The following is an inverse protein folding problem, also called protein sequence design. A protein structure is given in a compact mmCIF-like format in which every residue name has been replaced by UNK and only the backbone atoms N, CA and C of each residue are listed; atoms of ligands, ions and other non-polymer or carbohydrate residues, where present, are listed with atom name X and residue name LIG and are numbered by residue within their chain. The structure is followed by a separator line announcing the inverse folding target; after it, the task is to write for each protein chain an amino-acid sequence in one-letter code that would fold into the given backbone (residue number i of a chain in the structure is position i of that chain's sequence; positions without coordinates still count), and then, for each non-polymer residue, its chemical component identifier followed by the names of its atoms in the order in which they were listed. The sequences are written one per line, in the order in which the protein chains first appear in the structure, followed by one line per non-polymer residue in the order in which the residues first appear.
data_IF_205516220209
#
_entry.id   IF_205516220209
#
_cell.length_a   1.000
_cell.length_b   1.000
_cell.length_c   1.000
_cell.angle_alpha   90.00
_cell.angle_beta   90.00
_cell.angle_gamma   90.00
#
_symmetry.space_group_name_H-M   'P 1'
#
loop_
_entity.id
_entity.type
_entity.pdbx_description
1 polymer ?
#
# COMPACT_ATOMS: atom_id res chain seq x y z
N UNK A 1 3.65 23.78 -29.99
CA UNK A 1 3.17 23.19 -28.83
C UNK A 1 2.45 21.88 -29.09
N UNK A 2 3.12 20.76 -29.49
CA UNK A 2 2.62 19.64 -29.41
C UNK A 2 2.15 18.65 -28.23
N UNK A 3 0.86 18.42 -27.66
CA UNK A 3 0.41 17.64 -26.53
C UNK A 3 0.85 16.25 -26.78
N UNK A 4 1.75 16.06 -25.83
CA UNK A 4 2.38 14.21 -25.94
C UNK A 4 1.53 13.84 -25.62
N UNK A 5 0.33 13.16 -26.42
CA UNK A 5 -1.09 12.25 -26.04
C UNK A 5 0.06 10.59 -24.90
N UNK A 6 -0.78 11.03 -23.72
CA UNK A 6 -0.71 9.65 -22.92
C UNK A 6 -1.42 8.71 -23.57
N UNK A 7 -1.00 7.67 -23.64
CA UNK A 7 -1.44 6.58 -23.97
C UNK A 7 -2.72 5.85 -23.24
N UNK A 8 -3.52 6.27 -24.09
CA UNK A 8 -5.12 5.58 -23.22
C UNK A 8 -5.24 4.03 -22.61
N UNK A 9 -5.70 3.82 -21.57
CA UNK A 9 -5.62 2.16 -20.92
C UNK A 9 -6.52 1.54 -22.14
N UNK A 10 -5.94 0.47 -22.26
CA UNK A 10 -6.23 -0.47 -23.45
C UNK A 10 -7.45 -0.83 -23.34
N UNK A 11 -8.02 -0.89 -24.16
CA UNK A 11 -9.87 -0.96 -24.43
C UNK A 11 -10.39 -2.38 -23.60
N UNK A 12 -9.27 -3.23 -23.75
CA UNK A 12 -10.04 -4.55 -22.84
C UNK A 12 -10.54 -4.19 -21.64
N UNK A 13 -9.70 -3.66 -20.66
CA UNK A 13 -9.88 -3.37 -19.41
C UNK A 13 -11.05 -2.34 -19.29
N UNK A 14 -11.68 -1.71 -20.42
CA UNK A 14 -12.89 -0.56 -20.14
C UNK A 14 -14.20 -2.11 -20.70
N UNK A 15 -13.80 -2.85 -21.41
CA UNK A 15 -14.69 -3.84 -22.04
C UNK A 15 -15.19 -5.08 -20.90
N UNK A 16 -14.06 -5.45 -20.22
CA UNK A 16 -14.31 -6.24 -18.97
C UNK A 16 -15.02 -5.63 -17.80
N UNK A 17 -15.77 -4.24 -17.81
CA UNK A 17 -16.37 -3.80 -16.76
C UNK A 17 -17.44 -3.44 -17.79
N UNK A 18 -17.93 -3.78 -18.53
CA UNK A 18 -19.49 -3.86 -19.04
C UNK A 18 -20.77 -5.05 -19.35
N UNK A 19 -20.17 -5.30 -17.61
CA UNK A 19 -21.52 -6.72 -17.31
C UNK A 19 -22.52 -5.65 -16.56
N UNK A 20 -24.07 -5.75 -17.00
CA UNK A 20 -24.98 -4.39 -16.64
C UNK A 20 -25.70 -4.41 -15.01
N UNK A 21 -24.69 -5.15 -14.49
CA UNK A 21 -25.08 -5.39 -12.76
C UNK A 21 -24.10 -4.73 -11.79
N UNK A 22 -24.31 -3.37 -11.83
CA UNK A 22 -23.25 -2.80 -11.04
C UNK A 22 -22.56 -1.95 -11.28
N UNK A 23 -22.92 -0.43 -11.87
CA UNK A 23 -22.03 0.48 -12.01
C UNK A 23 -22.01 1.18 -10.76
N UNK A 24 -21.54 1.02 -9.87
CA UNK A 24 -21.27 1.26 -8.39
C UNK A 24 -20.04 0.88 -7.98
N UNK A 25 -18.91 1.56 -8.45
CA UNK A 25 -17.68 1.35 -7.89
C UNK A 25 -17.69 1.82 -6.50
N UNK A 26 -16.53 1.04 -5.80
CA UNK A 26 -16.42 1.27 -4.14
C UNK A 26 -16.46 3.51 -4.30
N UNK A 27 -17.07 3.93 -3.21
CA UNK A 27 -17.11 5.26 -3.25
C UNK A 27 -16.17 5.47 -2.52
N UNK A 28 -15.27 6.28 -3.63
CA UNK A 28 -14.29 6.75 -2.80
C UNK A 28 -14.82 7.94 -2.46
N UNK A 29 -13.77 8.06 -0.62
CA UNK A 29 -13.83 9.15 0.02
C UNK A 29 -12.77 9.58 0.16
N UNK A 30 -12.72 11.22 0.33
CA UNK A 30 -11.32 12.07 0.61
C UNK A 30 -11.67 11.52 2.34
N UNK A 31 -10.04 11.77 2.68
CA UNK A 31 -10.03 11.41 4.15
C UNK A 31 -8.90 13.16 4.63
N UNK A 32 -8.95 13.15 6.14
CA UNK A 32 -8.50 14.07 6.39
C UNK A 32 -7.19 13.34 6.82
N UNK A 33 -6.01 14.04 6.25
CA UNK A 33 -4.66 13.96 6.65
C UNK A 33 -3.95 14.17 8.28
N UNK A 34 -3.97 13.43 9.42
CA UNK A 34 -3.02 14.00 10.39
C UNK A 34 -1.89 14.38 10.32
N UNK A 35 -1.76 15.49 10.77
CA UNK A 35 -0.18 16.04 10.47
C UNK A 35 -0.28 16.08 12.18
N UNK A 36 1.08 15.81 12.60
CA UNK A 36 1.83 15.12 14.53
C UNK A 36 2.80 16.43 14.04
N UNK A 37 3.30 17.27 13.07
CA UNK A 37 4.20 18.28 13.43
C UNK A 37 3.96 19.32 12.20
N UNK A 38 4.36 20.92 12.22
CA UNK A 38 4.01 21.67 11.31
C UNK A 38 4.46 20.90 9.80
N UNK A 39 4.16 21.27 8.66
CA UNK A 39 4.17 20.46 7.73
C UNK A 39 5.80 20.67 6.93
N UNK A 40 6.75 19.82 6.53
CA UNK A 40 7.89 19.59 6.40
C UNK A 40 8.36 19.02 5.13
N UNK A 41 8.84 19.97 4.27
CA UNK A 41 8.94 18.96 3.03
C UNK A 41 10.39 18.26 3.25
N UNK A 42 10.56 16.88 2.93
CA UNK A 42 11.31 16.12 2.87
C UNK A 42 12.56 16.90 2.24
N UNK A 43 13.91 16.79 2.50
CA UNK A 43 14.74 16.94 2.49
C UNK A 43 15.30 16.51 0.91
N UNK A 44 15.39 17.42 -0.34
CA UNK A 44 15.60 16.99 -1.41
C UNK A 44 16.28 15.82 -1.73
N UNK A 45 15.37 14.39 -2.31
CA UNK A 45 15.91 13.30 -1.77
C UNK A 45 16.72 12.46 -3.31
N UNK A 46 17.25 11.84 -3.77
CA UNK A 46 17.56 11.16 -5.14
C UNK A 46 16.98 10.04 -4.83
N UNK A 47 16.61 9.49 -3.62
CA UNK A 47 16.16 8.00 -3.79
C UNK A 47 14.75 7.89 -2.85
N UNK A 48 13.32 7.09 -3.03
CA UNK A 48 12.38 7.39 -2.00
C UNK A 48 12.43 5.57 -1.42
N UNK A 49 12.57 6.33 0.03
CA UNK A 49 12.60 4.75 0.62
C UNK A 49 11.19 4.04 1.26
N UNK A 50 10.69 3.19 0.72
CA UNK A 50 9.15 2.79 0.95
C UNK A 50 9.04 1.52 2.01
N UNK A 51 8.27 1.24 2.92
CA UNK A 51 8.13 -0.12 3.48
C UNK A 51 6.45 -0.37 3.63
N UNK A 52 6.13 -1.56 3.69
CA UNK A 52 4.65 -2.40 3.84
C UNK A 52 4.59 -3.49 5.06
N UNK A 53 3.69 -2.96 5.69
CA UNK A 53 3.48 -4.27 6.58
C UNK A 53 2.23 -4.28 7.12
N UNK A 54 1.98 -5.47 7.17
CA UNK A 54 0.66 -6.01 8.10
C UNK A 54 1.03 -6.07 9.55
N UNK A 55 -0.10 -5.70 10.11
CA UNK A 55 0.29 -5.46 11.45
C UNK A 55 -0.45 -6.10 12.32
N UNK A 56 -1.31 -7.49 11.69
CA UNK A 56 -1.95 -8.41 12.22
C UNK A 56 -2.63 -7.55 13.70
N UNK A 57 -3.39 -6.71 13.87
CA UNK A 57 -3.83 -6.04 14.76
C UNK A 57 -3.04 -5.56 15.50
N UNK A 58 -2.02 -5.68 15.67
CA UNK A 58 -1.04 -5.58 17.35
C UNK A 58 -0.53 -6.67 17.70
N UNK A 59 -1.50 -7.82 17.36
CA UNK A 59 -1.55 -9.31 17.64
C UNK A 59 -0.14 -10.23 18.12
N UNK A 60 1.27 -9.35 16.97
CA UNK A 60 2.68 -10.08 16.92
C UNK A 60 2.21 -11.12 16.12
N UNK A 61 2.93 -12.01 16.59
CA UNK A 61 3.27 -13.17 15.86
C UNK A 61 1.97 -14.22 15.75
N UNK A 62 1.13 -14.17 16.46
CA UNK A 62 0.00 -14.88 16.86
C UNK A 62 -1.03 -15.21 16.28
N UNK A 63 -1.26 -17.09 15.61
CA UNK A 63 -2.14 -16.98 14.86
C UNK A 63 -3.54 -16.48 14.94
N UNK A 64 -4.32 -16.40 16.03
CA UNK A 64 -5.36 -16.48 16.24
C UNK A 64 -5.50 -15.15 17.16
N UNK A 65 -6.72 -14.48 16.62
CA UNK A 65 -6.91 -12.79 16.75
C UNK A 65 -7.74 -13.42 18.00
N UNK A 66 -7.19 -12.68 19.96
CA UNK A 66 -7.75 -12.66 20.87
C UNK A 66 -7.56 -11.08 21.46
N UNK A 67 -8.71 -11.01 22.28
CA UNK A 67 -8.38 -9.87 23.41
C UNK A 67 -7.28 -9.60 23.40
N UNK A 68 -6.30 -8.63 23.10
CA UNK A 68 -5.49 -7.86 22.83
C UNK A 68 -5.03 -6.72 23.95
N UNK A 69 -4.77 -7.33 25.11
CA UNK A 69 -4.36 -5.87 26.19
C UNK A 69 -4.08 -4.62 25.96
N UNK A 70 -4.16 -3.12 25.71
CA UNK A 70 -3.00 -2.48 25.78
C UNK A 70 -1.75 -2.57 25.59
N UNK A 71 -1.65 -2.23 26.95
CA UNK A 71 -0.19 -2.66 26.87
C UNK A 71 0.71 -3.34 26.68
N UNK A 72 0.06 -4.67 25.88
CA UNK A 72 0.41 -6.01 24.81
C UNK A 72 0.48 -5.28 23.94
N UNK A 73 -0.11 -4.78 23.00
CA UNK A 73 -0.05 -4.08 21.91
C UNK A 73 0.53 -3.00 21.76
N UNK A 74 0.65 -2.03 22.56
CA UNK A 74 1.56 -0.82 22.65
C UNK A 74 2.99 -1.29 22.47
N UNK A 75 3.51 -2.15 23.63
CA UNK A 75 5.05 -3.29 23.72
C UNK A 75 5.28 -3.62 22.48
N UNK A 76 4.39 -4.22 21.43
CA UNK A 76 4.10 -4.40 19.91
C UNK A 76 4.46 -3.67 19.51
N UNK A 77 3.76 -2.57 18.89
CA UNK A 77 4.03 -1.37 18.50
C UNK A 77 5.08 -0.23 18.77
N UNK A 78 6.10 -0.45 19.95
CA UNK A 78 7.33 0.05 20.10
C UNK A 78 8.06 -1.16 19.47
N UNK A 79 8.34 -2.01 19.30
CA UNK A 79 8.95 -2.77 18.67
C UNK A 79 8.80 -2.71 16.99
N UNK A 80 7.59 -2.25 16.30
CA UNK A 80 7.50 -2.36 15.06
C UNK A 80 8.27 -0.39 14.88
N UNK A 81 8.03 0.26 16.00
CA UNK A 81 8.60 2.04 16.04
C UNK A 81 10.17 1.80 16.15
N UNK A 82 10.73 0.80 16.55
CA UNK A 82 12.22 0.23 16.76
C UNK A 82 12.87 0.39 15.13
N UNK A 83 11.77 -0.93 14.86
CA UNK A 83 12.48 -1.27 13.30
C UNK A 83 12.64 0.01 12.35
N UNK A 84 10.91 0.59 12.32
CA UNK A 84 10.73 2.22 11.27
C UNK A 84 12.18 3.04 11.58
N UNK A 85 12.48 3.13 12.73
CA UNK A 85 13.85 4.11 13.02
C UNK A 85 14.31 3.52 12.10
N UNK A 86 14.81 2.11 12.85
CA UNK A 86 16.27 1.37 12.35
C UNK A 86 16.37 1.26 10.90
N UNK A 87 15.16 1.57 10.37
CA UNK A 87 15.30 1.39 8.92
C UNK A 87 15.13 2.42 7.59
N UNK A 88 14.87 3.52 8.43
CA UNK A 88 14.32 4.99 8.06
C UNK A 88 13.32 4.76 6.77
N UNK A 89 12.20 4.38 6.95
CA UNK A 89 11.56 4.55 5.65
C UNK A 89 10.60 5.73 5.53
N UNK A 90 10.79 6.40 4.41
CA UNK A 90 9.96 7.81 4.08
C UNK A 90 8.76 8.09 4.23
N UNK A 91 8.04 6.64 3.46
CA UNK A 91 6.32 6.32 3.66
C UNK A 91 6.62 4.77 4.03
N UNK A 92 5.06 4.68 5.04
CA UNK A 92 4.86 3.55 5.47
C UNK A 92 3.86 3.14 5.00
N UNK A 93 3.23 1.54 4.33
CA UNK A 93 2.06 1.30 4.02
C UNK A 93 1.60 0.48 5.46
N UNK A 94 0.64 0.59 5.82
CA UNK A 94 0.04 -0.17 6.75
C UNK A 94 -1.16 -1.08 6.31
N UNK A 95 -1.38 -2.62 6.60
CA UNK A 95 -2.77 -3.07 6.84
C UNK A 95 -3.21 -4.16 8.01
N UNK A 96 -4.29 -3.94 8.36
CA UNK A 96 -4.37 -4.44 9.12
C UNK A 96 -4.23 -3.22 10.93
N UNK A 97 -4.39 -2.28 10.29
CA UNK A 97 -4.01 -0.80 10.90
C UNK A 97 -5.22 -0.36 12.20
N UNK A 98 -5.19 -0.98 13.19
CA UNK A 98 -6.39 -0.44 14.21
C UNK A 98 -6.86 0.70 14.33
N UNK A 99 -7.66 1.01 14.43
CA UNK A 99 -8.27 2.58 15.30
C UNK A 99 -8.58 1.84 16.78
N UNK A 100 -9.94 2.76 17.46
CA UNK A 100 -9.65 2.44 18.88
C UNK A 100 -10.67 1.21 18.81
N UNK A 101 -10.49 0.40 18.14
CA UNK A 101 -11.01 -1.22 18.51
C UNK A 101 -11.21 -1.87 19.98
N UNK A 102 -11.74 -2.75 20.20
CA UNK A 102 -11.99 -3.16 21.34
C UNK A 102 -10.83 -4.24 21.73
N UNK A 103 -10.87 -5.60 20.52
CA UNK A 103 -9.77 -6.05 20.70
C UNK A 103 -8.94 -6.23 20.76
N UNK A 104 -8.04 -4.96 20.53
CA UNK A 104 -6.46 -4.59 20.45
C UNK A 104 -6.36 -3.37 21.18
N UNK A 105 -7.33 -3.15 22.92
CA UNK A 105 -6.79 -2.03 23.69
C UNK A 105 -6.93 -0.55 23.79
N UNK A 106 -8.21 -0.73 22.40
CA UNK A 106 -9.32 1.04 22.24
C UNK A 106 -8.09 1.83 22.14
N UNK A 107 -7.42 1.83 21.11
CA UNK A 107 -6.76 3.10 21.15
C UNK A 107 -6.10 2.81 19.52
N UNK A 108 -5.78 4.08 19.09
CA UNK A 108 -5.58 4.13 17.85
C UNK A 108 -3.93 3.54 17.44
N UNK A 109 -4.02 2.51 16.59
CA UNK A 109 -2.26 1.95 16.29
C UNK A 109 -1.96 3.08 16.05
N UNK A 110 -2.24 3.30 14.81
CA UNK A 110 -1.60 4.16 13.75
C UNK A 110 -0.86 5.63 14.26
N UNK A 111 -1.72 6.07 15.19
CA UNK A 111 -1.99 7.82 15.25
C UNK A 111 -0.46 7.13 16.49
N UNK A 112 -0.44 5.97 17.28
CA UNK A 112 0.61 5.68 18.42
C UNK A 112 1.98 5.29 17.80
N UNK A 113 1.88 4.93 16.56
CA UNK A 113 2.87 4.20 16.03
C UNK A 113 4.07 5.36 15.19
N UNK A 114 3.07 5.71 14.40
CA UNK A 114 3.85 7.35 13.96
C UNK A 114 4.19 8.26 14.71
N UNK A 115 3.34 8.50 15.82
CA UNK A 115 4.31 8.80 17.01
C UNK A 115 5.69 8.40 17.79
N UNK A 116 5.75 7.00 17.60
CA UNK A 116 6.83 6.96 18.52
C UNK A 116 7.99 6.30 17.55
N UNK A 117 7.60 6.54 16.15
CA UNK A 117 8.58 6.53 15.21
C UNK A 117 9.07 7.77 14.38
N UNK A 118 8.08 8.56 14.90
CA UNK A 118 8.64 9.66 14.30
C UNK A 118 8.35 11.01 13.38
N UNK A 119 7.06 10.18 12.63
CA UNK A 119 6.33 10.50 11.56
C UNK A 119 5.83 11.75 11.46
N UNK A 120 5.86 12.79 11.08
CA UNK A 120 5.39 13.97 10.48
C UNK A 120 3.89 14.04 10.25
N UNK A 121 3.18 12.95 9.51
CA UNK A 121 1.62 12.98 9.94
C UNK A 121 1.55 10.93 9.35
N UNK A 122 -0.08 11.23 9.14
CA UNK A 122 -0.72 9.53 8.73
C UNK A 122 -1.94 10.41 8.33
N UNK A 123 -2.15 8.99 7.25
CA UNK A 123 -3.49 8.91 6.83
C UNK A 123 -4.19 7.64 7.13
N UNK A 124 -5.90 7.89 7.13
CA UNK A 124 -6.03 5.82 7.99
C UNK A 124 -7.33 5.93 7.59
N UNK A 125 -7.53 4.95 6.80
CA UNK A 125 -8.73 4.39 5.85
C UNK A 125 -9.76 3.25 7.22
N UNK A 126 -10.64 3.13 7.86
CA UNK A 126 -11.29 2.15 8.10
C UNK A 126 -11.83 1.32 7.37
N UNK A 127 -11.83 0.30 7.26
CA UNK A 127 -12.80 -0.35 6.39
C UNK A 127 -13.43 -1.37 6.76
N UNK A 128 -13.48 -1.62 8.19
CA UNK A 128 -14.58 -2.04 9.43
C UNK A 128 -14.49 -1.32 10.01
N UNK A 129 -15.63 -0.64 10.42
CA UNK A 129 -16.22 0.11 11.70
C UNK A 129 -17.68 -0.18 12.16
N UNK A 130 -17.70 0.19 13.49
CA UNK A 130 -19.04 -0.68 14.59
C UNK A 130 -18.62 -1.27 15.20
N UNK A 131 -19.80 -1.84 16.06
CA UNK A 131 -20.00 -2.71 16.94
C UNK A 131 -18.44 -3.19 17.78
N UNK A 132 -17.49 -1.75 18.47
CA UNK A 132 -16.47 -2.35 19.15
C UNK A 132 -15.37 -2.24 18.04
N UNK A 133 -15.19 -2.28 16.48
CA UNK A 133 -14.14 -2.35 15.52
C UNK A 133 -14.14 -1.44 14.90
N UNK A 134 -12.81 -0.99 14.51
CA UNK A 134 -12.18 -0.16 13.98
C UNK A 134 -10.64 -0.52 13.35
N UNK A 135 -11.09 -1.01 12.21
CA UNK A 135 -9.36 -1.15 11.30
C UNK A 135 -9.30 -1.29 10.06
N UNK A 136 -8.59 -1.17 9.11
CA UNK A 136 -7.77 -0.93 7.92
C UNK A 136 -6.53 -0.68 7.64
N UNK A 137 -6.81 0.26 6.63
CA UNK A 137 -4.88 0.77 5.57
C UNK A 137 -4.81 1.81 6.71
N UNK A 138 -3.53 1.87 6.23
CA UNK A 138 -3.11 3.21 6.51
C UNK A 138 -1.60 3.84 6.06
N UNK A 139 -1.34 5.12 5.54
CA UNK A 139 0.33 5.31 5.16
C UNK A 139 0.89 6.45 6.10
N UNK A 140 2.12 6.18 6.64
CA UNK A 140 2.55 7.23 7.42
C UNK A 140 3.94 7.93 6.68
N UNK A 141 3.87 9.16 6.63
CA UNK A 141 5.11 9.92 5.76
C UNK A 141 5.94 10.53 6.95
N UNK A 142 7.09 10.92 6.76
CA UNK A 142 8.27 11.87 7.14
C UNK A 142 7.97 13.14 6.95
N UNK A 143 7.58 13.44 5.48
CA UNK A 143 7.32 14.81 5.42
C UNK A 143 5.83 14.94 4.98
N UNK A 144 5.42 15.67 4.08
CA UNK A 144 4.10 16.36 3.66
C UNK A 144 3.72 15.15 3.05
N UNK A 145 2.02 14.97 3.65
CA UNK A 145 1.10 14.08 2.72
C UNK A 145 0.15 15.16 2.05
N UNK A 146 -0.55 15.06 0.74
CA UNK A 146 -1.24 15.44 0.08
C UNK A 146 -2.98 14.53 -0.37
N UNK A 147 -3.70 15.16 -0.74
CA UNK A 147 -4.68 14.54 -1.60
C UNK A 147 -5.08 13.39 -1.01
N UNK A 148 -5.38 13.30 0.21
CA UNK A 148 -5.39 11.76 0.95
C UNK A 148 -7.20 11.09 0.41
N UNK A 149 -7.02 10.41 -0.23
CA UNK A 149 -7.99 9.59 -0.26
C UNK A 149 -8.51 8.09 -0.16
N UNK A 150 -9.26 6.99 -0.21
CA UNK A 150 -9.51 5.90 -0.25
C UNK A 150 -10.91 5.25 0.16
N UNK A 151 -11.09 3.82 -0.59
CA UNK A 151 -12.25 3.35 -0.37
C UNK A 151 -12.18 1.76 0.12
N UNK A 152 -13.49 1.47 0.55
CA UNK A 152 -13.83 0.18 0.74
C UNK A 152 -14.47 -0.93 -0.12
N UNK A 153 -14.17 -1.75 -0.94
CA UNK A 153 -14.25 -2.96 -1.28
C UNK A 153 -15.92 -3.39 -0.85
N UNK A 154 -16.44 -4.03 -2.29
CA UNK A 154 -17.37 -4.29 -1.64
C UNK A 154 -17.89 -5.81 -0.75
N UNK A 155 -18.66 -5.63 -0.01
CA UNK A 155 -17.91 -6.76 1.49
C UNK A 155 -18.64 -8.17 0.60
N UNK A 156 -16.99 -8.54 1.27
CA UNK A 156 -17.86 -10.75 0.63
C UNK A 156 -17.33 -11.40 1.62
N UNK A 157 -18.61 -11.49 2.37
CA UNK A 157 -18.61 -12.30 3.65
C UNK A 157 -18.38 -14.08 3.36
N UNK A 158 -17.91 -14.42 4.57
CA UNK A 158 -17.77 -14.52 5.84
C UNK A 158 -16.31 -13.54 6.19
N UNK A 159 -15.55 -13.05 4.97
CA UNK A 159 -14.44 -11.94 5.97
C UNK A 159 -15.28 -10.53 5.78
N UNK A 160 -14.36 -10.09 6.54
CA UNK A 160 -14.77 -8.37 6.86
C UNK A 160 -14.08 -7.88 5.78
N UNK A 161 -14.62 -6.52 5.48
CA UNK A 161 -14.26 -6.10 4.34
C UNK A 161 -13.18 -5.27 4.19
N UNK A 162 -12.18 -5.35 3.03
CA UNK A 162 -11.40 -4.71 2.41
C UNK A 162 -11.21 -3.77 2.17
N UNK A 163 -9.52 -2.89 1.50
CA UNK A 163 -10.13 -1.92 0.90
C UNK A 163 -8.07 -1.58 0.62
N UNK A 164 -8.30 0.27 0.44
CA UNK A 164 -7.22 0.99 0.25
C UNK A 164 -7.58 2.18 0.64
N UNK A 165 -6.13 3.06 0.96
CA UNK A 165 -6.20 4.34 0.97
C UNK A 165 -4.73 5.02 0.43
N UNK A 166 -4.82 5.99 0.06
CA UNK A 166 -3.85 7.03 -1.37
C UNK A 166 -3.91 7.96 -0.67
N UNK A 167 -2.25 8.19 -0.90
CA UNK A 167 -1.49 9.76 -0.41
C UNK A 167 -0.69 9.99 -1.48
N UNK A 168 -0.78 11.29 -2.11
CA UNK A 168 0.60 11.89 -2.42
C UNK A 168 1.70 12.34 -1.80
N UNK A 169 2.94 12.31 -2.35
CA UNK A 169 3.73 12.63 -1.55
C UNK A 169 4.44 13.55 -2.52
N UNK A 170 4.81 14.61 -1.94
CA UNK A 170 5.84 15.09 -2.69
C UNK A 170 7.10 14.97 -2.54
N UNK A 171 7.92 14.41 -3.96
CA UNK A 171 8.96 13.93 -3.79
C UNK A 171 9.92 14.93 -5.21
N UNK A 172 10.90 15.78 -5.30
CA UNK A 172 10.87 16.65 -6.32
C UNK A 172 11.86 15.93 -7.49
N UNK A 173 13.01 15.11 -7.22
CA UNK A 173 13.33 13.66 -8.06
C UNK A 173 12.93 13.05 -9.42
N UNK A 174 11.60 13.49 -9.12
CA UNK A 174 10.20 12.32 -10.34
C UNK A 174 9.94 13.09 -11.03
N UNK A 175 9.45 13.00 -12.12
CA UNK A 175 8.66 13.58 -13.26
C UNK A 175 7.19 14.33 -12.32
N UNK A 176 7.10 15.48 -12.21
CA UNK A 176 5.60 15.97 -11.62
C UNK A 176 6.09 16.47 -10.15
N UNK A 177 7.06 16.04 -9.32
CA UNK A 177 7.46 16.46 -8.27
C UNK A 177 6.85 15.77 -7.44
N UNK A 178 5.91 14.51 -7.17
CA UNK A 178 5.54 14.05 -6.80
C UNK A 178 5.15 12.19 -7.26
N UNK A 179 4.88 11.83 -6.22
CA UNK A 179 4.26 10.30 -6.14
C UNK A 179 3.17 9.83 -5.49
N UNK A 180 2.40 9.43 -6.25
CA UNK A 180 0.88 8.43 -5.17
C UNK A 180 1.57 7.26 -5.32
N UNK A 181 0.59 6.70 -3.95
CA UNK A 181 1.64 5.59 -2.89
C UNK A 181 -0.01 5.62 -2.29
N UNK A 182 0.28 3.63 -2.72
CA UNK A 182 -1.68 3.49 -1.93
C UNK A 182 -0.81 1.95 -0.93
N UNK A 183 -1.80 2.43 0.12
CA UNK A 183 -1.90 1.23 0.83
C UNK A 183 -2.84 0.27 0.97
N UNK A 184 -2.76 -1.25 0.07
CA UNK A 184 -3.81 -2.10 -0.37
C UNK A 184 -3.87 -3.18 0.74
N UNK A 185 -4.94 -3.20 0.93
CA UNK A 185 -5.79 -5.11 1.34
C UNK A 185 -6.27 -5.57 0.81
N UNK A 186 -6.03 -7.11 0.34
CA UNK A 186 -6.90 -7.41 -0.68
C UNK A 186 -7.84 -8.76 0.58
N UNK A 187 -8.66 -9.67 0.07
CA UNK A 187 -9.40 -10.34 0.23
C UNK A 187 -8.25 -12.09 0.24
N UNK A 188 -8.41 -12.51 1.55
CA UNK A 188 -7.52 -13.72 1.91
C UNK A 188 -7.45 -14.71 1.71
N UNK A 189 -9.18 -14.91 1.32
CA UNK A 189 -9.93 -16.18 1.11
C UNK A 189 -10.81 -16.78 -0.32
N UNK A 190 -10.90 -15.23 -1.20
CA UNK A 190 -11.64 -15.79 -2.26
C UNK A 190 -10.55 -15.34 -3.51
N UNK A 191 -10.72 -16.12 -4.31
CA UNK A 191 -9.72 -15.68 -5.45
C UNK A 191 -11.07 -14.65 -6.23
N UNK A 192 -12.15 -14.86 -6.50
CA UNK A 192 -13.51 -14.17 -7.46
C UNK A 192 -13.37 -12.80 -6.39
N UNK A 193 -13.20 -12.72 -5.26
CA UNK A 193 -13.40 -11.82 -4.51
C UNK A 193 -12.31 -10.76 -4.45
N UNK A 194 -10.90 -11.61 -4.62
CA UNK A 194 -9.65 -10.10 -5.10
C UNK A 194 -9.74 -9.79 -6.89
N UNK A 195 -10.15 -10.75 -7.64
CA UNK A 195 -10.07 -10.11 -8.95
C UNK A 195 -10.86 -8.90 -9.03
N UNK A 196 -12.47 -9.50 -8.78
CA UNK A 196 -13.19 -7.84 -8.11
C UNK A 196 -12.24 -6.68 -8.09
N UNK A 197 -11.74 -6.75 -6.50
CA UNK A 197 -11.06 -5.84 -5.77
C UNK A 197 -9.94 -5.10 -6.77
N UNK A 198 -9.30 -5.90 -7.45
CA UNK A 198 -8.18 -5.24 -8.09
C UNK A 198 -8.65 -4.89 -9.67
N UNK A 199 -10.10 -5.52 -9.94
CA UNK A 199 -10.55 -4.42 -11.42
C UNK A 199 -11.48 -2.91 -11.02
N UNK A 200 -11.95 -3.11 -9.92
CA UNK A 200 -12.03 -1.56 -8.94
C UNK A 200 -10.95 -0.98 -9.02
N UNK A 201 -9.78 -1.42 -8.17
CA UNK A 201 -8.72 -0.29 -8.32
C UNK A 201 -8.11 -0.34 -9.68
N UNK A 202 -7.99 -0.77 -10.36
CA UNK A 202 -7.67 -0.38 -11.50
C UNK A 202 -8.07 0.41 -12.40
N UNK A 203 -9.87 0.34 -12.51
CA UNK A 203 -10.32 1.77 -12.50
C UNK A 203 -10.13 3.24 -12.21
N UNK A 204 -10.11 2.71 -10.79
CA UNK A 204 -10.09 4.01 -10.21
C UNK A 204 -8.62 4.76 -10.43
N UNK A 205 -7.87 3.73 -10.92
CA UNK A 205 -6.16 4.39 -11.17
C UNK A 205 -5.89 4.70 -12.53
N UNK A 206 -7.02 4.52 -13.25
CA UNK A 206 -6.74 4.73 -14.90
C UNK A 206 -6.16 5.43 -15.72
N UNK A 207 -7.16 7.37 -14.51
CA UNK A 207 -6.72 8.15 -15.32
C UNK A 207 -5.64 9.22 -14.59
N UNK A 208 -4.76 8.21 -13.66
CA UNK A 208 -3.90 9.23 -12.92
C UNK A 208 -2.30 8.97 -13.53
N UNK A 209 -2.09 10.43 -13.46
CA UNK A 209 -1.21 11.16 -14.00
C UNK A 209 0.55 10.99 -12.84
N UNK A 210 0.21 10.92 -12.02
CA UNK A 210 1.58 10.73 -11.26
C UNK A 210 2.29 9.43 -11.49
N UNK A 211 3.65 9.18 -11.04
CA UNK A 211 4.13 7.81 -10.94
C UNK A 211 3.38 7.44 -9.51
N UNK A 212 3.47 5.90 -9.68
CA UNK A 212 2.88 5.24 -9.01
C UNK A 212 3.04 4.17 -8.33
N UNK A 213 3.14 4.28 -7.11
CA UNK A 213 3.58 2.94 -5.75
C UNK A 213 2.31 2.47 -5.44
N UNK A 214 1.99 1.42 -5.43
CA UNK A 214 1.07 0.05 -4.48
C UNK A 214 1.47 -0.70 -3.79
N UNK A 215 1.53 -0.63 -3.14
CA UNK A 215 2.09 -1.75 -1.67
C UNK A 215 1.00 -2.35 -0.74
N UNK A 216 1.37 -3.33 -0.02
CA UNK A 216 0.31 -4.48 1.00
C UNK A 216 0.29 -5.46 0.88
N UNK A 217 -0.58 -5.93 0.92
CA UNK A 217 -0.98 -7.73 1.36
C UNK A 217 -1.91 -7.92 0.24
N UNK A 218 -1.25 -8.04 -0.73
CA UNK A 218 -2.68 -8.71 -1.77
C UNK A 218 -2.85 -9.81 -1.66
N UNK A 219 -2.59 -10.90 -0.65
CA UNK A 219 -3.11 -12.30 0.14
C UNK A 219 -2.73 -13.39 -1.40
N UNK A 220 -2.17 -12.45 -2.34
CA UNK A 220 -2.11 -13.78 -3.88
C UNK A 220 -0.18 -13.64 -4.71
N UNK A 221 -0.39 -14.30 -5.71
CA UNK A 221 0.89 -13.44 -6.43
C UNK A 221 0.50 -13.72 -7.91
N UNK A 222 1.05 -12.72 -8.35
CA UNK A 222 1.21 -12.44 -9.77
C UNK A 222 0.67 -13.83 -10.53
N UNK A 223 1.24 -15.00 -10.49
CA UNK A 223 1.30 -16.05 -11.50
C UNK A 223 -0.03 -16.61 -10.93
N UNK A 224 -0.79 -16.67 -9.47
CA UNK A 224 -1.91 -17.38 -9.01
C UNK A 224 -3.14 -16.49 -9.32
N UNK A 225 -3.16 -15.10 -9.48
CA UNK A 225 -3.95 -13.97 -9.92
C UNK A 225 -4.28 -13.29 -11.18
N UNK A 226 -4.56 -13.99 -11.97
CA UNK A 226 -4.51 -12.95 -13.67
C UNK A 226 -5.02 -11.65 -13.07
N UNK A 227 -6.01 -11.44 -12.51
CA UNK A 227 -6.26 -9.95 -12.39
C UNK A 227 -5.44 -9.15 -12.07
N UNK A 228 -4.22 -9.21 -10.79
CA UNK A 228 -2.93 -8.88 -10.53
C UNK A 228 -2.21 -8.50 -11.59
N UNK A 229 -1.68 -9.63 -12.66
CA UNK A 229 -1.11 -9.18 -13.66
C UNK A 229 -1.65 -8.46 -14.60
N UNK A 230 -3.23 -8.36 -14.85
CA UNK A 230 -4.02 -7.51 -15.49
C UNK A 230 -3.56 -6.27 -14.96
N UNK A 231 -3.94 -5.73 -13.72
CA UNK A 231 -3.62 -4.62 -13.42
C UNK A 231 -2.41 -4.35 -13.34
N UNK A 232 -1.21 -4.96 -13.46
CA UNK A 232 -0.04 -4.69 -13.30
C UNK A 232 0.36 -4.13 -14.96
N UNK A 233 -0.30 -5.40 -16.22
CA UNK A 233 0.10 -4.74 -17.64
C UNK A 233 -0.65 -3.25 -18.05
N UNK A 234 -1.86 -2.99 -17.70
CA UNK A 234 -2.84 -2.00 -17.37
C UNK A 234 -2.22 -0.87 -17.50
N UNK A 235 -1.50 -0.57 -15.85
CA UNK A 235 -1.05 0.45 -15.12
C UNK A 235 0.04 0.63 -15.11
N UNK A 236 1.44 -0.27 -16.50
CA UNK A 236 2.55 0.20 -16.36
C UNK A 236 3.10 0.05 -15.21
N UNK A 237 2.90 -1.58 -14.38
CA UNK A 237 3.87 -1.76 -13.56
C UNK A 237 4.56 -2.64 -13.31
N UNK A 238 5.56 -2.49 -12.54
CA UNK A 238 6.68 -3.95 -12.43
C UNK A 238 6.73 -3.75 -10.91
N UNK A 239 7.32 -4.91 -10.58
CA UNK A 239 8.16 -5.39 -9.12
C UNK A 239 9.59 -6.00 -9.26
N UNK A 240 9.78 -5.73 -8.36
CA UNK A 240 11.40 -6.51 -7.94
C UNK A 240 10.88 -7.78 -8.10
N UNK A 241 11.40 -8.79 -8.54
CA UNK A 241 12.13 -10.08 -9.18
C UNK A 241 10.31 -10.79 -9.13
N UNK A 242 9.73 -10.43 -9.73
CA UNK A 242 8.17 -11.66 -9.56
C UNK A 242 8.44 -12.96 -9.57
N UNK A 243 9.22 -12.89 -9.50
CA UNK A 243 9.45 -14.76 -10.38
C UNK A 243 10.27 -15.43 -9.53
N UNK A 244 10.81 -14.76 -8.17
CA UNK A 244 11.80 -15.18 -7.18
C UNK A 244 10.91 -16.20 -6.34
N UNK A 245 11.63 -17.56 -6.32
CA UNK A 245 10.81 -18.38 -5.45
C UNK A 245 11.52 -18.97 -4.40
N UNK A 246 13.15 -18.24 -3.45
CA UNK A 246 13.32 -17.91 -2.90
C UNK A 246 12.62 -18.24 -1.51
N UNK A 247 13.27 -18.93 -0.59
CA UNK A 247 12.32 -18.66 1.14
C UNK A 247 12.75 -17.20 1.57
N UNK A 248 14.00 -16.52 1.20
CA UNK A 248 13.93 -15.07 1.75
C UNK A 248 13.24 -14.41 0.98
N UNK A 249 12.38 -14.18 -0.02
CA UNK A 249 11.46 -13.68 -0.73
C UNK A 249 10.04 -13.80 -0.17
N UNK A 250 9.74 -15.10 0.96
CA UNK A 250 8.79 -14.91 1.24
C UNK A 250 8.23 -13.88 2.79
N UNK A 251 6.70 -13.79 2.68
CA UNK A 251 6.53 -12.33 3.37
C UNK A 251 5.62 -12.87 4.47
N UNK A 252 5.20 -14.12 3.97
CA UNK A 252 4.20 -14.90 5.16
C UNK A 252 4.73 -16.34 5.58
N UNK A 253 5.46 -16.36 6.57
CA UNK A 253 6.37 -17.51 6.89
C UNK A 253 5.57 -18.42 7.36
N UNK A 254 4.48 -18.70 7.83
CA UNK A 254 3.64 -19.67 8.59
C UNK A 254 2.99 -20.47 6.92
N UNK A 255 3.08 -19.37 5.93
CA UNK A 255 2.44 -20.24 4.38
C UNK A 255 3.51 -20.41 3.57
N UNK A 256 4.81 -20.18 3.74
CA UNK A 256 5.99 -20.28 2.64
C UNK A 256 5.51 -19.18 1.61
N UNK A 257 4.94 -18.11 1.80
CA UNK A 257 4.28 -17.59 0.43
C UNK A 257 5.01 -16.46 0.56
N UNK A 258 4.85 -16.04 -0.48
CA UNK A 258 5.35 -14.37 -0.97
C UNK A 258 3.76 -13.63 -1.35
N UNK A 259 3.10 -12.78 -0.24
CA UNK A 259 2.00 -12.16 -0.22
C UNK A 259 1.99 -10.78 -0.40
N UNK A 260 3.15 -9.93 -0.10
CA UNK A 260 3.22 -9.20 0.61
C UNK A 260 4.05 -8.39 -1.02
N UNK A 261 3.70 -7.21 -1.29
CA UNK A 261 4.31 -6.72 -2.51
C UNK A 261 4.53 -5.33 -2.75
N UNK A 262 5.05 -4.70 -3.55
CA UNK A 262 5.62 -3.39 -3.95
C UNK A 262 5.92 -3.29 -5.60
N UNK A 263 4.57 -2.80 -5.84
CA UNK A 263 3.93 -2.62 -7.06
C UNK A 263 4.61 -0.94 -7.52
N UNK A 264 5.77 -0.54 -8.62
CA UNK A 264 5.72 0.49 -9.27
C UNK A 264 5.41 0.86 -10.60
N UNK A 265 5.05 1.87 -11.39
CA UNK A 265 5.26 2.38 -12.08
C UNK A 265 6.33 2.71 -13.06
N UNK A 266 6.17 2.62 -14.75
CA UNK A 266 7.37 2.76 -15.22
C UNK A 266 8.32 4.03 -15.27
N UNK A 267 7.58 5.12 -14.07
CA UNK A 267 8.72 6.06 -13.67
C UNK A 267 9.53 5.82 -12.97
N UNK A 268 9.45 4.72 -12.06
CA UNK A 268 10.38 4.30 -10.83
C UNK A 268 10.95 3.40 -11.36
N UNK A 269 12.48 3.21 -11.15
CA UNK A 269 12.99 1.84 -10.59
C UNK A 269 13.50 1.73 -9.52
N UNK A 270 13.50 0.36 -9.01
CA UNK A 270 14.29 -0.22 -7.96
C UNK A 270 15.33 0.08 -7.75
N UNK A 271 15.90 0.90 -6.83
CA UNK A 271 17.20 0.68 -6.52
C UNK A 271 17.54 -0.67 -5.89
N UNK A 272 16.77 -0.88 -4.75
CA UNK A 272 16.55 -1.87 -3.61
C UNK A 272 15.15 -2.77 -3.19
N UNK A 273 15.03 -3.91 -3.03
CA UNK A 273 13.77 -4.43 -1.96
C UNK A 273 14.78 -5.75 -1.42
N UNK A 274 14.22 -5.58 -0.44
CA UNK A 274 14.42 -6.56 0.66
C UNK A 274 13.47 -6.92 1.48
N UNK A 275 12.72 -8.54 2.13
CA UNK A 275 12.11 -8.53 2.94
C UNK A 275 13.02 -8.67 4.31
N UNK A 276 12.37 -7.72 5.08
CA UNK A 276 13.66 -7.54 6.60
C UNK A 276 12.76 -9.35 7.44
N UNK A 277 14.02 -9.66 7.92
CA UNK A 277 13.74 -10.64 8.60
C UNK A 277 13.38 -10.45 10.29
N UNK A 278 12.55 -9.57 10.41
CA UNK A 278 12.08 -9.07 11.49
C UNK A 278 11.19 -9.59 11.74
N UNK A 279 10.52 -10.54 12.41
CA UNK A 279 9.19 -11.08 13.09
C UNK A 279 8.77 -10.51 14.07
N UNK A 280 7.63 -9.18 14.00
CA UNK A 280 7.00 -8.50 14.10
C UNK A 280 5.50 -8.83 14.18
N UNK A 281 5.38 -9.60 13.17
CA UNK A 281 3.75 -9.71 12.67
C UNK A 281 3.61 -11.76 12.49
N UNK A 282 2.68 -11.55 12.24
CA UNK A 282 2.60 -13.11 11.06
C UNK A 282 2.94 -12.65 9.16
N UNK A 283 3.12 -11.49 9.37
CA UNK A 283 3.94 -11.04 8.16
C UNK A 283 5.14 -10.49 8.29
N UNK A 284 6.05 -10.26 7.70
CA UNK A 284 7.37 -9.99 7.49
C UNK A 284 7.37 -8.73 6.74
N UNK A 285 8.25 -7.30 7.34
CA UNK A 285 8.15 -6.08 6.55
C UNK A 285 8.69 -6.38 5.59
N UNK A 286 8.12 -5.48 4.14
CA UNK A 286 8.77 -5.78 2.81
C UNK A 286 9.24 -4.25 2.66
N UNK A 287 10.76 -3.67 2.26
CA UNK A 287 11.15 -2.70 2.09
C UNK A 287 11.79 -2.64 0.62
N UNK A 288 11.53 -1.44 -0.14
CA UNK A 288 12.09 -0.83 -1.21
C UNK A 288 12.65 0.05 -1.04
N UNK A 289 13.56 0.61 -1.79
CA UNK A 289 14.01 1.99 -2.14
C UNK A 289 13.85 2.50 -3.91
N UNK A 290 13.65 3.19 -4.10
CA UNK A 290 13.36 3.80 -5.74
C UNK A 290 14.20 5.08 -5.87
N UNK A 291 14.67 5.25 -7.58
CA UNK A 291 15.08 5.87 -8.06
C UNK A 291 14.08 6.68 -8.94
N UNK A 292 14.52 7.79 -9.71
CA UNK A 292 13.67 7.83 -10.73
C UNK A 292 14.13 7.23 -12.05
N UNK A 293 12.67 6.60 -13.11
CA UNK A 293 13.43 5.93 -13.91
C UNK A 293 14.37 6.99 -15.16
N UNK A 294 15.44 6.99 -15.50
CA UNK A 294 15.93 7.56 -16.63
C UNK A 294 15.10 8.59 -17.46
N UNK A 295 15.00 9.57 -17.97
CA UNK A 295 14.17 9.80 -19.37
C UNK A 295 14.77 8.53 -20.43
N UNK A 296 14.16 8.07 -21.54
CA UNK A 296 14.41 7.69 -22.64
C UNK A 296 14.81 8.90 -23.09
N UNK A 297 15.90 9.27 -23.39
CA UNK A 297 16.55 9.95 -24.71
C UNK A 297 15.50 9.37 -26.09
N UNK A 298 14.93 10.20 -26.34
CA UNK A 298 14.41 10.06 -27.41
C UNK A 298 15.30 10.46 -28.48
N UNK A 299 16.00 9.41 -29.23
CA UNK A 299 17.23 9.28 -30.41
C UNK A 299 16.51 10.09 -31.40
N UNK A 300 17.46 11.42 -31.54
CA UNK A 300 17.07 12.27 -32.79
C UNK A 300 17.25 10.93 -33.62
N UNK A 301 16.66 11.14 -34.92
CA UNK A 301 17.19 10.30 -35.72
C UNK A 301 18.05 11.15 -36.73
N UNK A 302 19.35 10.70 -36.89
CA UNK A 302 20.47 10.60 -37.47
C UNK A 302 19.75 11.07 -39.02
N UNK A 303 19.73 12.51 -39.91
CA UNK A 303 19.51 12.68 -41.23
C UNK A 303 20.78 12.22 -41.95
#
# INVERSE_FOLDING_TARGET
MQTVGYGSVPARLARAAATPASRRGPRRRQLDIQSLTPPQLMEPQETLRVLTLNLAHGRGNRLIQRLVRRSRAELQLVRVAALLRRHTPHVVALQEADGKAVWSGRFNHVDFLARQAGYAGYIQMHHVQGLGLAYGTAILAMGDLREGCGATFRPTPPTFSKGWVSAVIPWAAVTGGAVRVISLHLDFLRARSRQSQLRELALELADGLLPLIIMGDFNSTPRREPAMAELMSGLGLHTFDQDATAATTHTHPASGRRIDWILASKHLRFVRHTVLPDVLSDHLPVQAEFAPAAARKVGVPRQ
#
